data_IF_815746709175
#
_entry.id   IF_815746709175
#
_cell.length_a   1.000
_cell.length_b   1.000
_cell.length_c   1.000
_cell.angle_alpha   90.00
_cell.angle_beta   90.00
_cell.angle_gamma   90.00
#
_symmetry.space_group_name_H-M   'P 1'
#
loop_
_entity.id
_entity.type
_entity.pdbx_description
1 polymer ?
#
# COMPACT_ATOMS: atom_id res chain seq x y z
N UNK A 1 -7.67 -26.13 39.75
CA UNK A 1 -7.36 -24.39 40.04
C UNK A 1 -5.59 -24.76 39.06
N UNK A 2 -4.89 -25.28 39.50
CA UNK A 2 -3.57 -25.27 38.77
C UNK A 2 -2.91 -25.32 37.66
N UNK A 3 -4.04 -26.22 37.17
CA UNK A 3 -4.14 -26.55 35.43
C UNK A 3 -4.73 -25.52 35.03
N UNK A 4 -5.51 -24.43 35.35
CA UNK A 4 -6.13 -24.17 34.52
C UNK A 4 -5.40 -22.54 34.73
N UNK A 5 -4.85 -22.35 35.65
CA UNK A 5 -3.83 -21.15 35.73
C UNK A 5 -2.46 -21.69 34.88
N UNK A 6 -2.14 -23.07 34.62
CA UNK A 6 -0.81 -23.17 33.53
C UNK A 6 -1.32 -22.55 32.17
N UNK A 7 -3.00 -22.77 32.14
CA UNK A 7 -3.39 -22.68 30.81
C UNK A 7 -3.66 -21.22 30.35
N UNK A 8 -3.85 -20.60 31.43
CA UNK A 8 -3.92 -19.18 30.89
C UNK A 8 -2.83 -18.48 30.82
N UNK A 9 -1.66 -18.39 31.65
CA UNK A 9 -0.79 -18.01 31.44
C UNK A 9 -0.03 -18.99 29.91
N UNK A 10 -0.26 -19.83 29.60
CA UNK A 10 0.49 -20.31 28.49
C UNK A 10 -0.08 -19.35 26.92
N UNK A 11 -2.10 -18.97 27.65
CA UNK A 11 -2.60 -18.34 26.02
C UNK A 11 -1.98 -16.89 26.24
N UNK A 12 -1.94 -16.45 27.48
CA UNK A 12 -1.50 -15.18 28.00
C UNK A 12 0.55 -14.58 26.65
N UNK A 13 1.08 -16.09 27.48
CA UNK A 13 2.29 -15.90 26.64
C UNK A 13 2.20 -15.81 24.93
N UNK A 14 0.98 -16.29 24.49
CA UNK A 14 0.85 -16.56 23.29
C UNK A 14 0.56 -15.68 22.98
N UNK A 15 -0.43 -15.04 23.00
CA UNK A 15 -0.86 -13.39 22.96
C UNK A 15 0.29 -12.37 22.76
N UNK A 16 0.87 -12.74 23.74
CA UNK A 16 2.27 -11.67 24.10
C UNK A 16 3.12 -11.92 22.61
N UNK A 17 3.58 -13.01 22.51
CA UNK A 17 4.27 -13.49 21.52
C UNK A 17 4.06 -13.00 20.05
N UNK A 18 2.89 -13.16 19.75
CA UNK A 18 2.25 -12.81 18.75
C UNK A 18 2.01 -11.73 18.16
N UNK A 19 1.53 -10.67 19.18
CA UNK A 19 1.87 -9.00 19.29
C UNK A 19 3.40 -8.47 18.85
N UNK A 20 4.05 -9.12 20.23
CA UNK A 20 5.86 -8.91 19.79
C UNK A 20 6.38 -9.33 18.48
N UNK A 21 5.61 -10.77 17.64
CA UNK A 21 5.97 -10.72 15.88
C UNK A 21 5.22 -10.17 15.25
N UNK A 22 4.44 -9.46 15.32
CA UNK A 22 3.46 -8.75 14.02
C UNK A 22 4.41 -7.18 14.47
N UNK A 23 4.79 -6.42 15.51
CA UNK A 23 5.44 -5.34 15.52
C UNK A 23 7.01 -5.69 15.32
N UNK A 24 7.75 -6.39 15.16
CA UNK A 24 8.83 -7.18 14.31
C UNK A 24 8.90 -7.25 13.42
N UNK A 25 8.17 -7.56 12.28
CA UNK A 25 7.54 -7.96 10.76
C UNK A 25 7.62 -6.94 9.78
N UNK A 26 8.17 -5.52 10.18
CA UNK A 26 8.25 -4.45 9.32
C UNK A 26 9.19 -3.58 9.95
N UNK A 27 10.79 -3.81 9.52
CA UNK A 27 11.53 -2.82 9.34
C UNK A 27 11.16 -1.67 8.17
N UNK A 28 10.25 -1.37 7.61
CA UNK A 28 9.60 0.01 7.04
C UNK A 28 11.07 0.76 6.30
N UNK A 29 10.92 1.34 4.96
CA UNK A 29 11.65 2.05 4.62
C UNK A 29 10.51 3.32 5.02
N UNK A 30 11.29 3.95 4.60
CA UNK A 30 11.04 6.12 4.82
C UNK A 30 10.55 6.21 3.34
N UNK A 31 9.38 6.67 3.41
CA UNK A 31 8.79 7.39 1.81
C UNK A 31 9.39 8.49 1.66
N UNK A 32 10.02 9.18 0.49
CA UNK A 32 10.22 10.63 0.26
C UNK A 32 9.01 10.98 -1.53
N UNK A 33 8.92 11.85 -0.76
CA UNK A 33 7.58 12.66 -1.94
C UNK A 33 8.21 13.90 -2.47
N UNK A 34 7.91 14.12 -3.92
CA UNK A 34 8.40 14.21 -5.06
C UNK A 34 7.81 15.14 -5.88
N UNK A 35 7.85 16.60 -5.91
CA UNK A 35 6.82 17.17 -6.67
C UNK A 35 7.63 17.07 -8.08
N UNK A 36 6.65 16.64 -8.76
CA UNK A 36 6.94 16.64 -10.69
C UNK A 36 6.88 17.67 -11.49
N UNK A 37 5.30 18.03 -11.09
CA UNK A 37 4.86 18.95 -11.76
C UNK A 37 3.27 19.01 -11.27
N UNK A 38 2.38 20.50 -11.57
CA UNK A 38 1.27 20.72 -11.04
C UNK A 38 0.23 19.58 -10.94
N UNK A 39 0.17 19.57 -9.20
CA UNK A 39 -0.95 18.32 -8.94
C UNK A 39 -0.49 17.29 -8.94
N UNK A 40 1.17 16.94 -9.13
CA UNK A 40 1.40 15.52 -9.66
C UNK A 40 2.58 15.46 -8.53
N UNK A 41 2.64 14.01 -7.96
CA UNK A 41 3.62 13.80 -6.65
C UNK A 41 3.81 12.27 -7.01
N UNK A 42 5.21 12.19 -6.59
CA UNK A 42 5.51 10.66 -6.84
C UNK A 42 6.01 10.23 -5.85
N UNK A 43 5.82 9.40 -4.89
CA UNK A 43 5.89 8.38 -3.59
C UNK A 43 7.15 7.80 -3.62
N UNK A 44 8.21 7.97 -3.37
CA UNK A 44 9.69 6.99 -3.87
C UNK A 44 9.54 6.42 -2.14
N UNK A 45 10.77 5.31 -2.46
CA UNK A 45 11.17 4.78 -1.25
C UNK A 45 12.77 5.88 -0.79
N UNK A 46 12.90 6.66 0.08
CA UNK A 46 14.02 7.33 0.49
C UNK A 46 15.11 6.46 0.57
N UNK A 47 15.40 5.40 0.89
CA UNK A 47 16.68 4.40 0.72
C UNK A 47 16.70 4.06 -0.63
N UNK A 48 18.36 4.42 -1.52
CA UNK A 48 18.51 3.72 -2.58
C UNK A 48 18.62 1.81 -2.34
N UNK A 49 19.16 1.83 -1.22
CA UNK A 49 19.21 0.11 -0.97
C UNK A 49 17.66 -0.56 -1.31
N UNK A 50 17.29 -0.75 -2.56
CA UNK A 50 16.49 -2.79 -2.12
C UNK A 50 15.20 -1.42 -2.76
N UNK A 51 14.03 -2.40 -2.89
CA UNK A 51 13.08 -2.43 -3.21
C UNK A 51 12.12 -2.51 -1.74
N UNK A 52 12.60 -2.69 -0.50
CA UNK A 52 11.91 -2.48 0.39
C UNK A 52 10.37 -2.42 0.54
N UNK A 53 10.04 -1.34 0.32
CA UNK A 53 8.69 -0.89 0.09
C UNK A 53 7.79 -0.73 -1.07
N UNK A 54 8.46 -1.70 -2.20
CA UNK A 54 7.54 -1.81 -2.96
C UNK A 54 8.23 -0.61 -3.91
N UNK A 55 7.25 -0.68 -5.47
CA UNK A 55 7.10 0.25 -6.30
C UNK A 55 7.19 2.01 -5.88
N UNK A 56 7.18 2.56 -6.59
CA UNK A 56 7.04 4.19 -6.65
C UNK A 56 5.17 4.38 -6.88
N UNK A 57 4.52 4.99 -6.08
CA UNK A 57 3.15 5.17 -6.17
C UNK A 57 3.42 7.05 -6.97
N UNK A 58 2.32 7.08 -7.54
CA UNK A 58 2.41 8.38 -8.38
C UNK A 58 0.73 8.78 -7.25
N UNK A 59 0.65 10.18 -6.72
CA UNK A 59 -0.57 11.11 -6.05
C UNK A 59 -0.93 12.06 -7.20
N UNK A 60 -2.01 11.72 -7.74
CA UNK A 60 -2.40 12.80 -8.87
C UNK A 60 -3.78 13.50 -8.28
N UNK A 61 -3.81 15.03 -7.68
CA UNK A 61 -4.94 15.58 -7.49
C UNK A 61 -5.54 16.38 -8.40
N UNK A 62 -7.24 15.89 -8.35
CA UNK A 62 -7.47 16.55 -9.72
C UNK A 62 -9.07 17.20 -8.27
N UNK A 63 -9.54 17.81 -8.88
CA UNK A 63 -10.95 18.28 -8.62
C UNK A 63 -11.95 17.41 -8.36
N UNK A 64 -11.62 16.61 -8.74
CA UNK A 64 -12.81 15.45 -8.42
C UNK A 64 -12.59 14.75 -6.76
N UNK A 65 -11.39 14.17 -6.82
CA UNK A 65 -10.60 13.48 -5.81
C UNK A 65 -8.99 13.66 -6.08
N UNK A 66 -8.33 12.32 -5.67
CA UNK A 66 -7.35 11.90 -5.71
C UNK A 66 -6.86 10.23 -6.21
N UNK A 67 -5.71 10.64 -7.49
CA UNK A 67 -6.25 9.26 -7.92
C UNK A 67 -4.53 9.05 -7.68
N UNK A 68 -4.24 7.57 -7.40
CA UNK A 68 -3.21 7.29 -6.94
C UNK A 68 -3.32 6.17 -8.19
N UNK A 69 -2.28 6.25 -8.57
CA UNK A 69 -1.51 4.94 -9.74
C UNK A 69 0.09 4.04 -8.91
N UNK A 70 -0.69 2.61 -9.00
CA UNK A 70 -0.26 2.04 -8.26
C UNK A 70 -0.03 1.81 -6.74
N UNK A 71 0.31 0.90 -5.91
CA UNK A 71 0.37 0.86 -4.62
C UNK A 71 1.71 0.39 -4.49
N UNK A 72 2.01 0.76 -2.98
CA UNK A 72 3.54 -0.33 -2.63
C UNK A 72 3.18 -1.58 -1.57
N UNK A 73 4.25 -2.22 -1.33
CA UNK A 73 3.93 -3.79 -0.56
C UNK A 73 2.74 -3.62 1.16
N UNK A 74 2.38 -4.36 1.12
CA UNK A 74 1.25 -4.40 2.54
C UNK A 74 2.04 -3.60 3.36
N UNK A 75 0.82 -2.86 4.47
CA UNK A 75 1.34 -2.37 5.42
C UNK A 75 1.75 -0.80 4.91
N UNK A 76 2.08 -0.18 3.78
CA UNK A 76 2.35 1.43 4.07
C UNK A 76 1.29 1.90 3.45
N UNK A 77 -0.33 1.18 3.22
CA UNK A 77 -1.92 2.11 3.38
C UNK A 77 -1.61 3.38 4.40
N UNK A 78 -1.70 3.28 6.03
CA UNK A 78 -1.50 4.61 6.40
C UNK A 78 -0.63 5.54 6.27
N UNK A 79 0.88 4.66 5.67
CA UNK A 79 1.60 5.88 5.06
C UNK A 79 1.33 6.65 4.26
N UNK A 80 1.18 5.60 2.86
CA UNK A 80 0.59 6.81 1.49
C UNK A 80 -0.65 7.70 2.13
N UNK A 81 -1.37 7.44 2.91
CA UNK A 81 -2.73 8.57 3.26
C UNK A 81 -2.11 9.43 3.87
N UNK A 82 -1.11 9.41 4.87
CA UNK A 82 -0.65 10.65 5.51
C UNK A 82 0.43 10.99 4.69
N UNK A 83 0.81 10.86 3.51
CA UNK A 83 1.38 11.52 2.80
C UNK A 83 0.46 12.21 1.53
N UNK A 84 -0.82 11.60 1.49
CA UNK A 84 -2.07 12.80 0.32
C UNK A 84 -2.23 13.81 1.13
N UNK A 85 -2.41 13.44 2.51
CA UNK A 85 -2.94 14.52 3.53
C UNK A 85 -2.10 16.17 3.88
N UNK A 86 -1.01 15.01 3.62
CA UNK A 86 0.03 16.54 3.24
C UNK A 86 -0.19 17.53 2.25
N UNK A 87 -0.41 16.55 1.29
CA UNK A 87 -0.31 17.62 0.19
C UNK A 87 -2.11 18.00 -0.31
N UNK A 88 -2.73 17.57 0.24
CA UNK A 88 -4.50 17.87 0.23
C UNK A 88 -5.22 17.15 0.44
N UNK A 89 -6.18 18.41 1.39
CA UNK A 89 -7.71 17.50 1.98
C UNK A 89 -8.93 16.38 1.13
N UNK A 90 -8.23 16.27 -0.41
CA UNK A 90 -9.37 15.77 -0.92
C UNK A 90 -9.12 14.27 -0.65
N UNK A 91 -9.99 13.55 -0.37
CA UNK A 91 -10.20 12.01 -0.27
C UNK A 91 -9.48 11.54 -1.74
N UNK A 92 -8.95 10.35 -1.31
CA UNK A 92 -8.20 9.25 -2.92
C UNK A 92 -9.81 8.78 -2.55
N UNK A 93 -9.92 9.14 -4.13
CA UNK A 93 -11.22 8.63 -5.02
C UNK A 93 -11.12 7.55 -6.33
N UNK A 94 -9.87 7.30 -6.67
CA UNK A 94 -9.66 6.10 -7.63
C UNK A 94 -8.46 5.70 -7.18
N UNK A 95 -7.89 4.32 -7.42
CA UNK A 95 -6.41 3.84 -7.38
C UNK A 95 -6.45 2.80 -8.72
N UNK A 96 -5.63 3.18 -9.30
CA UNK A 96 -4.87 2.46 -10.66
C UNK A 96 -3.98 1.61 -10.33
N UNK A 97 -4.56 0.02 -10.63
CA UNK A 97 -2.97 -0.34 -10.22
C UNK A 97 -2.86 -0.74 -11.94
N UNK A 98 -1.40 -0.74 -12.08
CA UNK A 98 -1.03 -0.71 -13.20
C UNK A 98 -0.89 -2.46 -13.76
N UNK A 99 0.18 -3.11 -13.27
CA UNK A 99 -0.24 -4.76 -13.19
C UNK A 99 -0.46 -5.66 -11.89
N UNK A 100 -0.28 -6.96 -12.08
CA UNK A 100 -0.63 -7.52 -10.59
C UNK A 100 1.21 -7.77 -9.77
N UNK A 101 1.45 -7.51 -9.33
CA UNK A 101 2.29 -8.32 -8.38
C UNK A 101 1.69 -8.58 -6.75
N UNK A 102 2.25 -9.73 -6.71
CA UNK A 102 1.29 -10.13 -5.01
C UNK A 102 1.86 -9.51 -4.09
N UNK A 103 2.31 -8.60 -4.02
CA UNK A 103 2.57 -7.34 -2.91
C UNK A 103 1.95 -6.23 -3.45
N UNK A 104 1.71 -5.30 -4.58
CA UNK A 104 0.79 -4.27 -4.96
C UNK A 104 -0.98 -4.62 -4.69
N UNK A 105 -1.59 -5.72 -4.77
CA UNK A 105 -3.05 -5.56 -4.70
C UNK A 105 -3.30 -5.97 -3.23
N UNK A 106 -2.05 -6.02 -2.36
CA UNK A 106 -2.77 -6.36 -0.89
C UNK A 106 -2.88 -4.97 -0.41
N UNK A 107 -2.11 -4.30 -0.34
CA UNK A 107 -2.53 -2.44 0.10
C UNK A 107 -4.32 -1.89 0.04
N UNK A 108 -5.08 -2.47 -1.16
CA UNK A 108 -6.20 -2.09 -1.46
C UNK A 108 -7.51 -2.44 -0.60
N UNK A 109 -7.48 -3.39 0.73
CA UNK A 109 -8.06 -2.90 1.59
C UNK A 109 -8.49 -2.02 2.74
N UNK A 110 -7.04 -1.05 2.69
CA UNK A 110 -6.86 -0.35 3.70
C UNK A 110 -7.75 1.26 2.69
N UNK A 111 -8.33 1.14 1.45
CA UNK A 111 -9.26 2.04 0.51
C UNK A 111 -10.41 1.86 0.78
N UNK A 112 -11.46 2.71 1.41
CA UNK A 112 -12.49 2.12 1.19
C UNK A 112 -13.22 2.98 -0.58
N UNK A 113 -12.91 2.80 -1.65
CA UNK A 113 -12.71 3.36 -2.87
C UNK A 113 -12.88 2.23 -3.92
N UNK A 114 -12.81 3.17 -5.29
CA UNK A 114 -13.55 2.64 -6.39
C UNK A 114 -11.93 2.26 -6.87
N UNK A 115 -12.07 0.42 -6.92
CA UNK A 115 -10.64 0.28 -7.23
C UNK A 115 -10.47 0.08 -8.94
N UNK A 116 -9.67 0.06 -9.65
CA UNK A 116 -9.56 -0.32 -11.29
C UNK A 116 -8.34 -0.96 -10.99
N UNK A 117 -8.12 -2.46 -11.35
CA UNK A 117 -7.24 -3.25 -11.90
C UNK A 117 -6.85 -2.67 -13.58
N UNK A 118 -5.86 -2.58 -14.16
CA UNK A 118 -5.61 -2.50 -15.32
C UNK A 118 -4.98 -4.07 -15.64
N UNK A 119 -5.72 -4.98 -15.86
CA UNK A 119 -4.94 -6.34 -16.74
C UNK A 119 -4.15 -5.75 -18.10
N UNK A 120 -3.02 -5.45 -18.13
CA UNK A 120 -1.85 -5.72 -19.84
C UNK A 120 -1.44 -6.67 -19.75
N UNK A 121 -1.57 -7.53 -20.71
CA UNK A 121 -1.21 -8.60 -21.68
C UNK A 121 -0.36 -8.23 -22.80
N UNK A 122 0.99 -8.41 -22.76
CA UNK A 122 1.74 -9.01 -24.20
C UNK A 122 1.36 -9.92 -25.20
N UNK A 123 0.86 -9.32 -26.08
CA UNK A 123 1.02 -10.50 -27.41
C UNK A 123 1.70 -9.87 -28.50
N UNK A 124 2.76 -10.16 -28.40
CA UNK A 124 4.54 -10.19 -29.51
C UNK A 124 5.01 -8.74 -29.23
N UNK A 125 4.84 -7.45 -30.49
CA UNK A 125 5.37 -6.35 -29.58
C UNK A 125 4.06 -5.54 -29.39
N UNK A 126 2.68 -5.91 -29.06
CA UNK A 126 1.65 -5.24 -29.33
C UNK A 126 1.03 -5.52 -27.90
N UNK A 127 0.67 -4.32 -26.87
CA UNK A 127 -0.32 -4.20 -25.57
C UNK A 127 -1.41 -4.37 -25.89
N UNK A 128 -1.88 -5.29 -24.61
CA UNK A 128 -3.67 -4.96 -25.07
C UNK A 128 -4.18 -4.60 -23.56
N UNK A 129 -4.30 -3.61 -23.25
CA UNK A 129 -5.15 -3.73 -21.82
C UNK A 129 -6.80 -4.10 -21.83
N UNK A 130 -6.96 -4.47 -19.97
CA UNK A 130 -8.18 -4.75 -20.16
C UNK A 130 -8.21 -4.34 -18.69
N UNK A 131 -9.47 -3.50 -18.50
CA UNK A 131 -10.14 -3.08 -16.81
C UNK A 131 -10.70 -4.34 -16.95
N UNK A 132 -10.38 -4.79 -15.40
CA UNK A 132 -10.99 -5.22 -14.67
C UNK A 132 -10.99 -4.76 -13.56
N UNK A 133 -12.68 -4.24 -13.55
CA UNK A 133 -13.35 -4.03 -12.53
C UNK A 133 -13.80 -5.66 -11.17
N UNK A 134 -13.76 -5.49 -9.74
CA UNK A 134 -14.09 -6.08 -9.38
C UNK A 134 -15.69 -6.37 -9.13
#
# INVERSE_FOLDING_TARGET
>A
MKRSLYMATLVLVGIVLTVATDHARQQRVDLELHDVAENLYMLSNASPEGMGGGGNTAIFVTSSGVVLVDTKINGYGQDILAEVAGVTDRPVTTIINTHNHTTTVVVMWNFQTRSILLSMRMHGRRWHGRVVSP
#
